data_IF_539464478867
#
_entry.id   IF_539464478867
#
_cell.length_a   1.000
_cell.length_b   1.000
_cell.length_c   1.000
_cell.angle_alpha   90.00
_cell.angle_beta   90.00
_cell.angle_gamma   90.00
#
_symmetry.space_group_name_H-M   'P 1'
#
loop_
_entity.id
_entity.type
_entity.pdbx_description
1 polymer ?
#
# COMPACT_ATOMS: atom_id res chain seq x y z
N UNK A 1 -27.46 -9.87 -13.84
CA UNK A 1 -26.92 -9.24 -12.31
C UNK A 1 -26.03 -10.34 -11.93
N UNK A 2 -25.25 -9.66 -10.54
CA UNK A 2 -25.17 -10.64 -9.52
C UNK A 2 -25.85 -11.28 -9.00
N UNK A 3 -27.07 -11.17 -8.43
CA UNK A 3 -27.88 -12.30 -7.93
C UNK A 3 -28.61 -12.94 -8.71
N UNK A 4 -28.49 -12.87 -9.72
CA UNK A 4 -29.29 -13.75 -11.12
C UNK A 4 -28.00 -15.01 -11.30
N UNK A 5 -26.76 -14.70 -11.26
CA UNK A 5 -25.62 -15.58 -11.00
C UNK A 5 -25.60 -16.66 -10.10
N UNK A 6 -25.95 -15.90 -8.88
CA UNK A 6 -25.96 -16.52 -7.53
C UNK A 6 -27.33 -17.42 -7.31
N UNK A 7 -27.96 -17.16 -7.94
CA UNK A 7 -29.99 -17.73 -8.20
C UNK A 7 -29.62 -18.59 -8.85
N UNK A 8 -28.73 -18.76 -10.03
CA UNK A 8 -28.50 -19.85 -10.71
C UNK A 8 -27.56 -20.91 -10.23
N UNK A 9 -26.99 -20.62 -10.20
CA UNK A 9 -25.20 -21.18 -9.13
C UNK A 9 -25.94 -22.12 -8.09
N UNK A 10 -26.69 -21.50 -7.03
CA UNK A 10 -26.62 -21.79 -5.67
C UNK A 10 -27.51 -23.81 -5.66
N UNK A 11 -28.36 -23.79 -6.49
CA UNK A 11 -29.24 -25.20 -6.63
C UNK A 11 -28.18 -26.34 -7.08
N UNK A 12 -27.13 -25.58 -8.31
CA UNK A 12 -25.73 -26.34 -8.43
C UNK A 12 -25.50 -27.04 -7.82
N UNK A 13 -24.89 -26.05 -6.94
CA UNK A 13 -24.19 -26.83 -5.81
C UNK A 13 -24.61 -27.30 -4.89
N UNK A 14 -25.71 -27.45 -4.50
CA UNK A 14 -26.47 -27.91 -3.36
C UNK A 14 -26.96 -29.33 -4.38
N UNK A 15 -27.12 -29.30 -5.60
CA UNK A 15 -27.39 -30.52 -5.81
C UNK A 15 -26.39 -31.97 -6.32
N UNK A 16 -24.91 -31.29 -6.23
CA UNK A 16 -23.70 -31.80 -6.08
C UNK A 16 -23.51 -32.13 -4.76
N UNK A 17 -23.96 -31.39 -3.84
CA UNK A 17 -23.33 -31.81 -2.26
C UNK A 17 -24.61 -32.84 -2.20
N UNK A 18 -25.75 -32.79 -2.39
CA UNK A 18 -26.84 -34.10 -2.33
C UNK A 18 -26.46 -35.46 -3.16
N UNK A 19 -26.06 -35.46 -4.49
CA UNK A 19 -25.14 -36.57 -5.16
C UNK A 19 -24.04 -37.03 -4.98
N UNK A 20 -23.00 -36.33 -3.66
CA UNK A 20 -22.01 -36.71 -2.92
C UNK A 20 -22.76 -37.27 -1.85
N UNK A 21 -23.93 -37.64 -1.01
CA UNK A 21 -24.06 -38.02 0.01
C UNK A 21 -24.08 -37.30 1.08
N UNK A 22 -24.01 -36.10 1.21
CA UNK A 22 -23.75 -34.96 2.09
C UNK A 22 -25.20 -35.42 2.80
N UNK A 23 -25.27 -35.48 4.20
CA UNK A 23 -26.68 -36.15 5.00
C UNK A 23 -26.59 -34.31 5.99
N UNK A 24 -27.03 -33.60 4.98
CA UNK A 24 -26.91 -32.16 5.79
C UNK A 24 -28.70 -31.58 6.12
N UNK A 25 -28.87 -30.62 7.23
CA UNK A 25 -30.21 -30.51 6.64
C UNK A 25 -30.91 -29.54 6.13
N UNK A 26 -30.84 -29.95 5.38
CA UNK A 26 -31.51 -28.85 4.07
C UNK A 26 -32.91 -28.15 4.20
N UNK A 27 -33.51 -28.22 4.98
CA UNK A 27 -34.41 -27.50 5.64
C UNK A 27 -34.06 -26.16 6.12
N UNK A 28 -32.99 -26.09 6.95
CA UNK A 28 -32.23 -25.12 7.68
C UNK A 28 -31.76 -24.11 6.54
N UNK A 29 -31.00 -24.37 5.36
CA UNK A 29 -30.23 -23.61 4.50
C UNK A 29 -30.60 -22.25 4.75
N UNK A 30 -29.17 -21.62 5.18
CA UNK A 30 -29.41 -20.04 5.13
C UNK A 30 -28.33 -19.36 3.78
N UNK A 31 -28.40 -18.84 3.35
CA UNK A 31 -27.91 -17.89 2.53
C UNK A 31 -27.16 -16.19 3.04
N UNK A 32 -26.11 -15.48 2.86
CA UNK A 32 -25.69 -14.51 3.71
C UNK A 32 -26.57 -13.26 3.85
N UNK A 33 -27.11 -13.19 2.13
CA UNK A 33 -28.08 -12.19 1.73
C UNK A 33 -29.83 -12.74 2.52
N UNK A 34 -29.84 -13.50 2.79
CA UNK A 34 -31.33 -13.95 3.16
C UNK A 34 -31.48 -12.23 4.72
N UNK A 35 -32.85 -12.06 4.29
CA UNK A 35 -33.48 -10.74 5.38
C UNK A 35 -33.14 -11.65 6.35
N UNK A 36 -33.01 -12.07 7.49
CA UNK A 36 -33.02 -12.74 8.62
C UNK A 36 -31.48 -12.53 8.91
N UNK A 37 -30.72 -12.88 8.35
CA UNK A 37 -29.39 -12.91 8.44
C UNK A 37 -28.73 -11.23 8.01
N UNK A 38 -29.20 -10.71 7.16
CA UNK A 38 -28.98 -9.39 7.04
C UNK A 38 -29.41 -8.13 8.68
N UNK A 39 -30.53 -9.03 8.91
CA UNK A 39 -30.78 -8.44 9.93
C UNK A 39 -30.01 -8.51 11.58
N UNK A 40 -29.37 -9.71 11.53
CA UNK A 40 -28.58 -10.22 12.70
C UNK A 40 -27.40 -9.27 12.37
N UNK A 41 -26.89 -9.25 10.81
CA UNK A 41 -25.48 -8.56 10.83
C UNK A 41 -25.42 -7.08 11.20
N UNK A 42 -26.80 -6.30 10.66
CA UNK A 42 -26.86 -5.14 11.47
C UNK A 42 -26.87 -4.59 12.86
N UNK A 43 -27.63 -5.83 13.19
CA UNK A 43 -28.06 -5.74 14.88
C UNK A 43 -26.74 -6.07 15.75
N UNK A 44 -25.91 -6.84 15.17
CA UNK A 44 -24.34 -6.73 15.58
C UNK A 44 -23.67 -5.35 15.67
N UNK A 45 -23.81 -5.31 14.47
CA UNK A 45 -22.46 -4.20 14.08
C UNK A 45 -23.41 -3.05 14.91
N UNK A 46 -24.62 -2.71 14.77
CA UNK A 46 -25.06 -1.31 15.84
C UNK A 46 -24.59 -1.61 17.63
N UNK A 47 -24.72 -3.10 18.05
CA UNK A 47 -24.29 -3.59 19.26
C UNK A 47 -22.73 -3.27 19.40
N UNK A 48 -21.61 -3.38 18.51
CA UNK A 48 -20.44 -3.29 18.55
C UNK A 48 -20.03 -1.77 18.19
N UNK A 49 -21.14 -0.89 17.85
CA UNK A 49 -20.82 0.58 17.58
C UNK A 49 -20.90 1.18 19.17
N UNK A 50 -22.09 0.84 19.66
CA UNK A 50 -22.64 1.02 20.91
C UNK A 50 -22.39 0.54 21.65
N UNK A 51 -21.27 -0.12 21.75
CA UNK A 51 -20.19 -0.93 22.61
C UNK A 51 -18.62 -0.38 22.88
N UNK A 52 -18.49 0.93 21.24
CA UNK A 52 -17.47 1.51 20.81
C UNK A 52 -16.14 0.33 20.84
N UNK A 53 -16.15 -0.68 20.30
CA UNK A 53 -15.84 -1.63 19.57
C UNK A 53 -15.42 -1.28 17.84
N UNK A 54 -16.38 -0.55 17.38
CA UNK A 54 -16.73 0.08 15.89
C UNK A 54 -16.55 1.53 15.63
N UNK A 55 -15.53 1.79 15.25
CA UNK A 55 -15.09 3.28 15.03
C UNK A 55 -14.35 3.49 13.08
N UNK A 56 -14.92 4.83 12.99
CA UNK A 56 -14.42 5.12 11.67
C UNK A 56 -13.04 6.36 11.84
N UNK A 57 -12.22 5.77 10.73
CA UNK A 57 -10.70 6.62 10.76
C UNK A 57 -10.35 6.68 9.51
N UNK A 58 -9.98 7.61 9.23
CA UNK A 58 -8.57 7.47 7.86
C UNK A 58 -7.40 6.85 8.21
N UNK A 59 -7.37 5.32 8.18
CA UNK A 59 -6.37 4.94 7.58
C UNK A 59 -5.48 4.47 6.56
N UNK A 60 -3.73 3.94 6.34
CA UNK A 60 -3.83 3.53 5.17
C UNK A 60 -4.47 1.66 5.33
N UNK A 61 -5.36 1.71 3.56
CA UNK A 61 -5.65 0.49 3.51
C UNK A 61 -4.96 -0.26 2.47
N UNK A 62 -5.40 -1.26 2.58
CA UNK A 62 -4.76 -2.48 1.28
C UNK A 62 -5.53 -2.15 0.28
N UNK A 63 -5.63 -1.46 -0.59
CA UNK A 63 -6.41 -0.95 -1.78
C UNK A 63 -6.30 -1.65 -2.70
N UNK A 64 -7.16 -2.36 -3.30
CA UNK A 64 -7.06 -2.66 -4.88
C UNK A 64 -7.36 -1.90 -6.11
N UNK A 65 -6.33 -1.28 -6.99
CA UNK A 65 -6.92 -0.27 -7.44
C UNK A 65 -7.81 -0.85 -8.85
N UNK A 66 -7.62 -2.22 -9.03
CA UNK A 66 -8.54 -2.91 -10.46
C UNK A 66 -10.32 -2.88 -9.47
N UNK A 67 -9.47 -3.47 -7.98
CA UNK A 67 -11.48 -4.37 -7.82
C UNK A 67 -12.01 -2.54 -7.40
N UNK A 68 -11.11 -1.69 -7.35
CA UNK A 68 -12.03 -0.77 -6.59
C UNK A 68 -12.51 -0.38 -5.18
N UNK A 69 -11.80 -1.55 -4.15
CA UNK A 69 -12.46 -1.67 -3.12
C UNK A 69 -11.17 -1.72 -2.12
N UNK A 70 -11.40 -1.39 -1.24
CA UNK A 70 -10.22 -2.24 0.16
C UNK A 70 -10.32 -3.00 0.59
N UNK A 71 -9.44 -4.24 1.06
CA UNK A 71 -9.68 -5.36 2.16
C UNK A 71 -8.56 -5.17 3.22
N UNK A 72 -8.85 -6.75 4.05
CA UNK A 72 -8.26 -6.58 5.34
C UNK A 72 -7.10 -7.48 4.98
N UNK A 73 -6.32 -7.54 6.08
CA UNK A 73 -4.55 -7.65 6.01
C UNK A 73 -4.83 -9.56 5.31
N UNK A 74 -6.21 -10.37 5.81
CA UNK A 74 -6.41 -11.72 5.22
C UNK A 74 -6.40 -11.91 4.21
N UNK A 75 -6.93 -10.70 3.19
CA UNK A 75 -7.19 -10.71 2.31
C UNK A 75 -6.16 -10.29 0.99
N UNK A 76 -4.97 -10.15 1.79
CA UNK A 76 -3.77 -9.79 0.74
C UNK A 76 -2.75 -11.48 0.80
N UNK A 77 -2.28 -11.42 -0.24
CA UNK A 77 -1.71 -12.69 -0.55
C UNK A 77 -0.08 -11.85 -1.18
N UNK A 78 0.98 -12.59 -0.61
CA UNK A 78 2.41 -12.49 -0.65
C UNK A 78 2.62 -13.38 -2.18
N UNK A 79 3.59 -12.73 -2.98
CA UNK A 79 4.60 -13.18 -4.10
C UNK A 79 5.78 -12.66 -3.86
N UNK A 80 6.62 -13.64 -4.02
CA UNK A 80 8.35 -13.78 -4.53
C UNK A 80 8.66 -12.84 -5.72
N UNK A 81 9.23 -11.33 -5.79
CA UNK A 81 9.44 -11.19 -6.97
C UNK A 81 10.88 -10.56 -7.05
N UNK A 82 11.66 -10.91 -8.23
CA UNK A 82 12.57 -10.28 -8.43
C UNK A 82 12.14 -8.90 -9.48
N UNK A 83 12.34 -7.71 -8.80
CA UNK A 83 12.65 -6.40 -9.36
C UNK A 83 13.54 -5.65 -9.09
N UNK A 84 13.72 -4.63 -9.71
CA UNK A 84 14.67 -3.67 -9.97
C UNK A 84 14.74 -2.88 -8.70
N UNK A 85 16.05 -3.00 -7.50
CA UNK A 85 16.25 -1.74 -6.61
C UNK A 85 17.33 -0.74 -7.62
N UNK A 86 16.56 0.22 -7.25
CA UNK A 86 17.37 1.79 -7.84
C UNK A 86 17.93 2.06 -6.51
N UNK A 87 19.27 2.36 -6.55
CA UNK A 87 20.26 3.22 -5.77
C UNK A 87 19.70 5.20 -6.18
N UNK A 88 19.29 6.02 -5.62
CA UNK A 88 18.72 7.41 -5.89
C UNK A 88 19.61 8.21 -5.38
N UNK A 89 20.65 9.42 -6.00
CA UNK A 89 21.17 10.57 -5.09
C UNK A 89 19.97 11.41 -4.69
N UNK A 90 19.65 11.34 -3.25
CA UNK A 90 19.45 12.46 -2.34
C UNK A 90 20.37 13.93 -2.14
N UNK A 91 21.07 14.50 -2.88
CA UNK A 91 21.65 15.59 -2.23
C UNK A 91 23.25 14.72 -1.84
N UNK A 92 23.48 14.51 -0.62
CA UNK A 92 24.59 14.08 -0.35
C UNK A 92 24.22 12.51 0.11
N UNK A 93 23.11 12.07 -0.17
CA UNK A 93 23.14 11.12 0.56
C UNK A 93 22.36 10.16 -0.91
N UNK A 94 22.56 8.68 -0.60
CA UNK A 94 21.87 7.56 -1.42
C UNK A 94 21.04 6.69 -0.92
N UNK A 95 19.74 6.48 -1.80
CA UNK A 95 18.81 6.01 -0.60
C UNK A 95 18.30 4.98 -1.84
N UNK A 96 18.13 3.68 -1.20
CA UNK A 96 17.46 2.70 -2.15
C UNK A 96 16.10 2.16 -2.27
N UNK A 97 15.61 2.29 -3.24
CA UNK A 97 13.68 1.81 -3.55
C UNK A 97 13.53 1.12 -4.47
N UNK A 98 12.77 0.39 -4.81
CA UNK A 98 11.60 -0.64 -5.85
C UNK A 98 11.15 0.16 -6.39
N UNK A 99 10.61 1.61 -5.46
CA UNK A 99 9.36 2.59 -6.26
C UNK A 99 9.89 3.53 -6.41
N UNK A 100 10.42 3.86 -7.21
CA UNK A 100 10.96 5.41 -7.86
C UNK A 100 9.38 6.04 -7.97
N UNK A 101 8.51 5.86 -8.48
CA UNK A 101 7.53 6.24 -8.95
C UNK A 101 6.81 7.02 -7.50
N UNK A 102 7.16 6.97 -6.33
CA UNK A 102 6.20 6.91 -5.48
C UNK A 102 7.04 8.26 -4.80
N UNK A 103 8.02 8.72 -5.31
CA UNK A 103 9.19 10.00 -4.80
C UNK A 103 8.45 10.90 -4.41
N UNK A 104 7.41 11.02 -5.40
CA UNK A 104 6.94 12.58 -5.61
C UNK A 104 5.69 12.69 -3.83
N UNK A 105 5.59 11.57 -3.32
CA UNK A 105 5.07 11.46 -1.68
C UNK A 105 6.11 11.50 -0.82
N UNK A 106 7.19 11.54 -1.06
CA UNK A 106 8.58 11.55 0.05
C UNK A 106 8.11 12.84 1.00
N UNK A 107 8.03 12.79 2.37
CA UNK A 107 7.97 13.35 3.63
C UNK A 107 9.23 13.95 4.29
N UNK A 108 9.61 12.64 4.37
CA UNK A 108 11.11 12.74 4.54
C UNK A 108 12.48 11.48 4.07
N UNK A 109 13.40 11.71 4.31
CA UNK A 109 14.49 10.46 4.38
C UNK A 109 14.70 10.08 6.00
N UNK A 110 14.79 8.83 6.36
CA UNK A 110 14.93 8.16 7.66
C UNK A 110 16.39 7.58 7.52
N UNK A 111 16.85 7.56 8.29
CA UNK A 111 18.86 7.12 8.59
C UNK A 111 18.54 6.36 10.18
N UNK A 112 19.28 5.34 10.11
CA UNK A 112 19.09 4.49 11.65
C UNK A 112 19.57 5.63 12.45
N UNK A 113 19.68 6.11 14.06
CA UNK A 113 20.37 6.96 14.94
C UNK A 113 21.64 6.14 15.27
N UNK A 114 22.43 5.45 14.92
CA UNK A 114 23.53 4.24 15.48
C UNK A 114 24.29 4.54 14.50
N UNK A 115 23.62 5.04 12.86
CA UNK A 115 24.85 5.13 11.57
C UNK A 115 25.64 6.41 11.63
N UNK A 116 26.53 5.75 12.33
CA UNK A 116 28.07 7.10 12.55
C UNK A 116 27.86 7.63 10.65
N UNK A 117 27.19 6.82 9.61
CA UNK A 117 27.54 7.65 8.34
C UNK A 117 27.11 8.93 7.61
N UNK A 118 25.63 8.63 8.55
CA UNK A 118 24.73 9.93 8.36
C UNK A 118 24.53 10.67 9.81
N UNK A 119 24.85 10.93 10.75
CA UNK A 119 24.84 11.22 12.03
C UNK A 119 24.44 12.80 11.72
N UNK A 120 25.35 13.03 10.64
CA UNK A 120 25.51 14.15 10.64
C UNK A 120 24.63 15.27 10.04
N UNK A 121 23.86 14.42 9.05
CA UNK A 121 22.40 15.10 8.59
C UNK A 121 21.30 14.63 9.20
N UNK A 122 21.02 14.25 10.05
CA UNK A 122 19.95 13.98 11.61
C UNK A 122 19.54 15.03 11.65
N UNK A 123 18.04 15.42 11.30
CA UNK A 123 17.53 16.89 11.87
C UNK A 123 17.80 18.11 11.00
N UNK A 124 18.49 17.41 9.79
CA UNK A 124 18.68 18.62 8.63
C UNK A 124 17.65 18.75 7.81
N UNK A 125 17.67 19.72 7.12
CA UNK A 125 16.97 19.50 5.72
C UNK A 125 18.21 19.78 4.49
N UNK A 126 18.03 18.39 3.80
CA UNK A 126 19.23 18.47 2.58
C UNK A 126 18.23 19.28 1.49
N UNK A 127 19.27 19.70 0.59
CA UNK A 127 18.71 19.91 -0.92
C UNK A 127 18.85 18.95 -1.68
N UNK A 128 17.66 18.86 -2.04
CA UNK A 128 17.89 17.18 -3.50
C UNK A 128 17.50 17.77 -4.82
N UNK A 129 17.65 17.27 -5.73
CA UNK A 129 17.51 17.33 -7.16
C UNK A 129 16.35 16.11 -7.06
N UNK A 130 15.20 16.86 -8.07
CA UNK A 130 14.30 15.94 -8.50
C UNK A 130 14.07 15.86 -9.76
N UNK A 131 13.47 14.75 -10.19
CA UNK A 131 12.74 14.90 -11.98
C UNK A 131 11.99 16.36 -12.18
N UNK A 132 11.26 17.06 -11.04
CA UNK A 132 10.47 18.19 -11.28
C UNK A 132 11.25 19.42 -11.01
N UNK A 133 12.22 19.32 -10.53
CA UNK A 133 13.39 20.19 -10.19
C UNK A 133 13.87 19.85 -8.67
N UNK A 134 14.22 21.55 -8.32
CA UNK A 134 15.03 21.53 -6.63
C UNK A 134 13.88 21.24 -5.78
N UNK A 135 14.09 19.90 -4.58
CA UNK A 135 13.30 20.65 -3.53
C UNK A 135 14.30 20.22 -2.23
N UNK A 136 13.62 20.30 -0.84
CA UNK A 136 14.33 20.01 0.41
C UNK A 136 13.61 19.18 1.20
N UNK A 137 14.40 17.77 1.95
CA UNK A 137 13.76 17.21 2.45
C UNK A 137 14.50 17.15 4.05
N UNK A 138 13.69 16.78 4.81
CA UNK A 138 13.82 16.67 6.06
C UNK A 138 15.06 15.31 6.07
N UNK A 139 15.85 14.93 6.87
CA UNK A 139 16.41 13.82 7.50
C UNK A 139 16.20 13.41 8.92
N UNK A 140 15.21 12.63 9.43
CA UNK A 140 15.27 11.86 10.46
C UNK A 140 16.12 10.55 10.58
N UNK A 141 16.11 10.25 12.28
CA UNK A 141 16.24 9.42 12.71
C UNK A 141 15.42 8.48 13.09
N UNK A 142 15.29 7.14 12.74
CA UNK A 142 14.18 5.57 12.99
C UNK A 142 14.49 4.85 13.40
N UNK A 143 14.53 3.73 14.48
CA UNK A 143 15.21 2.51 14.50
C UNK A 143 14.54 1.36 13.48
N UNK A 144 13.27 1.69 13.16
CA UNK A 144 12.69 0.71 11.49
C UNK A 144 14.13 0.80 10.81
N UNK A 145 15.20 2.04 10.60
CA UNK A 145 15.99 1.42 8.98
C UNK A 145 17.13 0.85 9.49
N UNK A 146 17.19 -0.32 8.78
CA UNK A 146 17.81 -1.44 8.87
C UNK A 146 19.53 -0.36 8.29
N UNK A 147 20.69 -0.35 8.85
CA UNK A 147 21.94 0.26 8.30
C UNK A 147 22.37 -0.78 7.28
N UNK A 148 22.58 -1.98 7.27
CA UNK A 148 22.92 -2.96 6.38
C UNK A 148 22.23 -2.99 5.14
N UNK A 149 21.21 -2.77 5.27
CA UNK A 149 20.17 -3.34 3.81
C UNK A 149 19.90 -1.52 2.94
N UNK A 150 20.89 -1.82 1.59
CA UNK A 150 20.98 -1.51 0.33
C UNK A 150 22.04 0.32 0.88
N UNK A 151 21.71 1.02 1.52
CA UNK A 151 23.15 2.23 1.77
C UNK A 151 22.36 2.96 3.63
N UNK A 152 21.74 2.19 3.92
CA UNK A 152 21.20 2.40 5.55
C UNK A 152 20.38 3.69 5.26
N UNK A 153 19.71 4.07 3.96
CA UNK A 153 18.63 5.47 3.41
C UNK A 153 17.57 4.79 3.28
N UNK A 154 16.19 5.69 3.82
CA UNK A 154 15.52 4.77 3.24
C UNK A 154 14.29 6.55 2.99
N UNK A 155 13.58 6.24 2.18
CA UNK A 155 12.75 7.19 1.74
C UNK A 155 11.24 7.19 2.39
N UNK A 156 10.49 8.02 3.09
CA UNK A 156 9.71 7.54 3.65
C UNK A 156 8.80 8.40 3.13
N UNK A 157 7.77 7.35 2.18
CA UNK A 157 6.03 8.22 1.37
C UNK A 157 4.82 7.14 2.03
N UNK A 158 4.73 8.34 3.41
CA UNK A 158 3.34 7.22 4.33
C UNK A 158 2.12 7.59 3.48
N UNK A 159 1.81 7.29 2.31
CA UNK A 159 0.52 7.75 1.81
C UNK A 159 0.53 5.96 1.21
N UNK A 160 1.87 5.48 0.68
CA UNK A 160 1.75 4.33 0.11
C UNK A 160 2.69 3.53 1.06
N UNK A 161 2.91 2.97 1.70
CA UNK A 161 3.64 2.64 2.53
C UNK A 161 3.38 2.06 3.85
N UNK A 162 3.14 1.18 4.57
CA UNK A 162 2.60 0.99 5.65
C UNK A 162 3.79 1.41 7.14
N UNK A 163 5.38 1.15 6.86
CA UNK A 163 6.00 1.24 7.56
C UNK A 163 6.64 2.47 7.45
N UNK A 164 6.43 3.23 6.63
CA UNK A 164 6.98 4.78 5.88
C UNK A 164 5.30 5.43 6.40
N UNK A 165 3.88 4.96 6.85
CA UNK A 165 3.19 5.19 7.59
C UNK A 165 3.44 5.65 9.36
N UNK A 166 4.10 4.66 9.27
CA UNK A 166 3.84 4.07 10.86
C UNK A 166 4.89 5.01 11.88
N UNK A 167 6.11 5.36 10.65
CA UNK A 167 7.50 6.35 11.05
C UNK A 167 6.93 7.97 10.80
N UNK A 168 6.54 7.61 9.75
CA UNK A 168 5.25 9.03 9.71
C UNK A 168 4.68 9.62 11.18
N UNK A 169 3.83 8.44 11.50
CA UNK A 169 3.33 9.08 12.40
C UNK A 169 4.04 9.25 14.03
N UNK A 170 5.29 8.26 14.09
CA UNK A 170 5.82 8.41 15.24
C UNK A 170 6.96 10.10 14.56
N UNK A 171 7.32 10.65 13.77
CA UNK A 171 7.80 11.72 13.68
C UNK A 171 6.81 13.07 13.13
N UNK A 172 5.43 12.79 13.43
CA UNK A 172 4.76 13.88 12.86
C UNK A 172 4.47 14.38 11.47
N UNK A 173 5.23 13.87 10.19
CA UNK A 173 5.19 13.63 8.95
C UNK A 173 4.50 13.93 8.73
N UNK A 174 3.64 14.65 7.63
CA UNK A 174 2.66 14.91 6.76
C UNK A 174 2.18 13.76 6.50
N UNK A 175 0.72 13.38 5.52
CA UNK A 175 0.69 12.15 4.66
C UNK A 175 0.23 12.71 3.45
N UNK A 176 1.21 12.67 2.12
CA UNK A 176 1.21 12.96 0.88
C UNK A 176 0.89 11.79 0.06
N UNK A 177 -0.41 12.01 -0.17
CA UNK A 177 -0.99 10.85 -1.27
C UNK A 177 -0.06 11.02 -2.80
N UNK A 178 0.37 10.25 -3.69
CA UNK A 178 0.59 11.01 -5.29
C UNK A 178 -0.17 9.88 -5.67
N UNK A 179 -0.44 8.82 -5.52
CA UNK A 179 -1.37 7.65 -6.07
C UNK A 179 -2.97 7.28 -6.12
N UNK A 180 -3.41 7.88 -6.53
CA UNK A 180 -5.57 7.79 -6.77
C UNK A 180 -5.50 6.65 -6.92
N UNK A 181 -7.19 6.27 -6.46
CA UNK A 181 -8.01 5.52 -6.39
C UNK A 181 -8.09 4.48 -7.81
N UNK A 182 -7.95 5.30 -9.00
CA UNK A 182 -7.91 4.58 -9.66
C UNK A 182 -6.44 4.01 -10.79
N UNK A 183 -5.95 3.88 -9.55
CA UNK A 183 -4.17 4.05 -10.13
C UNK A 183 -3.52 4.43 -10.94
N UNK A 184 -3.65 5.58 -10.46
CA UNK A 184 -3.08 7.00 -11.77
C UNK A 184 -1.74 7.90 -11.17
N UNK A 185 -0.89 8.14 -11.27
CA UNK A 185 -0.39 9.53 -10.37
C UNK A 185 -1.41 10.46 -10.54
N UNK A 186 -1.56 11.65 -9.43
CA UNK A 186 -2.08 12.44 -9.94
C UNK A 186 -1.36 13.72 -9.57
N UNK A 187 -1.78 14.98 -9.44
CA UNK A 187 -1.32 16.62 -9.55
C UNK A 187 0.21 16.61 -8.86
N UNK A 188 0.30 16.03 -8.22
CA UNK A 188 2.00 15.94 -7.43
C UNK A 188 3.29 15.15 -8.19
N UNK A 189 2.68 14.68 -9.09
CA UNK A 189 3.63 14.03 -9.98
C UNK A 189 3.87 14.96 -11.31
N UNK A 190 3.53 16.22 -11.06
CA UNK A 190 4.10 16.88 -12.24
C UNK A 190 3.50 16.39 -14.33
N UNK A 191 4.71 16.20 -14.95
CA UNK A 191 4.58 16.00 -16.11
C UNK A 191 4.56 14.22 -15.92
N UNK A 192 3.95 13.88 -15.02
CA UNK A 192 3.69 12.43 -15.12
C UNK A 192 2.21 11.98 -14.48
N UNK A 193 1.49 13.14 -14.25
CA UNK A 193 0.12 12.74 -14.12
C UNK A 193 -0.85 12.50 -14.86
N UNK A 194 -1.66 11.38 -14.38
CA UNK A 194 -2.13 10.29 -15.02
C UNK A 194 -2.00 9.50 -15.84
N UNK A 195 -0.85 9.09 -15.61
CA UNK A 195 0.23 7.94 -15.84
C UNK A 195 -0.40 6.53 -15.01
N UNK A 196 -0.34 5.67 -15.17
CA UNK A 196 -0.62 4.28 -14.50
C UNK A 196 0.70 4.25 -13.67
N UNK A 197 0.71 3.65 -12.14
CA UNK A 197 1.66 3.15 -11.73
C UNK A 197 3.16 2.37 -12.23
N UNK A 198 2.88 1.54 -13.21
CA UNK A 198 3.30 0.65 -14.13
C UNK A 198 4.11 1.24 -15.12
N UNK A 199 3.55 2.30 -15.82
CA UNK A 199 4.13 3.13 -16.78
C UNK A 199 4.82 4.29 -16.21
N UNK A 200 4.35 5.15 -14.92
CA UNK A 200 4.93 5.97 -14.17
C UNK A 200 6.18 5.75 -13.96
N UNK A 201 6.70 4.43 -13.38
CA UNK A 201 7.85 3.73 -12.57
C UNK A 201 8.75 3.70 -13.91
N UNK A 202 8.19 3.40 -15.20
CA UNK A 202 9.66 3.33 -16.48
C UNK A 202 10.12 4.24 -17.19
N UNK A 203 8.98 5.51 -17.03
CA UNK A 203 9.19 7.30 -17.58
C UNK A 203 9.84 8.22 -16.31
N UNK A 204 9.74 7.84 -14.68
CA UNK A 204 10.66 8.52 -14.09
C UNK A 204 12.05 7.68 -14.05
N UNK A 205 12.21 6.28 -13.91
CA UNK A 205 13.39 5.68 -14.09
C UNK A 205 14.23 6.33 -15.37
N UNK A 206 13.33 6.66 -16.69
CA UNK A 206 14.20 7.16 -17.35
C UNK A 206 14.23 8.70 -17.61
N UNK A 207 13.75 9.15 -16.84
CA UNK A 207 14.08 10.90 -16.68
C UNK A 207 15.15 10.94 -15.28
N UNK A 208 15.15 10.27 -14.70
CA UNK A 208 15.97 10.17 -13.76
C UNK A 208 17.53 9.75 -14.03
N UNK A 209 17.30 8.60 -15.20
CA UNK A 209 18.82 8.57 -15.86
C UNK A 209 19.24 9.79 -16.97
N UNK A 210 18.64 10.47 -17.33
CA UNK A 210 18.90 11.19 -18.56
C UNK A 210 19.49 12.39 -17.58
N UNK A 211 18.83 12.30 -16.36
CA UNK A 211 19.17 13.33 -15.36
C UNK A 211 20.40 13.41 -13.93
N UNK A 212 20.77 12.10 -14.38
CA UNK A 212 22.18 11.40 -13.46
C UNK A 212 21.67 11.13 -11.80
N UNK A 213 20.24 11.09 -11.66
CA UNK A 213 19.98 11.31 -10.46
C UNK A 213 19.82 9.15 -9.79
N UNK A 214 20.49 8.40 -11.32
CA UNK A 214 20.71 7.16 -10.17
C UNK A 214 21.89 6.99 -10.09
N UNK A 215 22.23 6.61 -9.61
CA UNK A 215 23.85 5.78 -9.03
C UNK A 215 24.03 4.45 -9.38
N UNK A 216 23.35 3.46 -9.41
CA UNK A 216 23.36 2.06 -9.73
C UNK A 216 21.63 1.41 -9.88
N UNK A 217 21.74 0.47 -10.56
CA UNK A 217 20.43 -0.30 -10.66
C UNK A 217 20.65 -1.77 -10.06
N UNK A 218 20.53 -2.08 -9.10
CA UNK A 218 20.51 -3.59 -8.90
C UNK A 218 19.51 -4.54 -9.33
N UNK A 219 19.37 -4.92 -10.93
CA UNK A 219 18.34 -6.13 -11.34
C UNK A 219 17.83 -6.64 -10.61
N UNK A 220 18.48 -7.58 -9.62
CA UNK A 220 18.61 -9.05 -8.94
C UNK A 220 18.05 -8.76 -7.17
N UNK A 221 17.28 -7.61 -7.46
CA UNK A 221 16.70 -7.86 -5.46
C UNK A 221 15.36 -8.38 -6.07
N UNK A 222 15.06 -9.45 -5.13
CA UNK A 222 13.99 -10.19 -4.65
C UNK A 222 13.56 -10.07 -3.35
N UNK A 223 12.24 -9.19 -3.45
CA UNK A 223 11.45 -8.96 -2.52
C UNK A 223 9.77 -9.63 -2.59
N UNK A 224 8.87 -9.18 -1.48
CA UNK A 224 7.75 -9.79 -1.10
C UNK A 224 6.44 -8.74 -1.15
N UNK A 225 5.83 -8.95 -2.85
CA UNK A 225 4.29 -8.02 -3.62
C UNK A 225 3.45 -8.52 -2.45
N UNK A 226 2.61 -7.49 -2.16
CA UNK A 226 1.42 -7.48 -1.90
C UNK A 226 0.28 -7.51 -2.83
N UNK A 227 -0.68 -8.53 -3.17
CA UNK A 227 -1.42 -8.53 -4.33
C UNK A 227 -3.09 -8.65 -3.42
N UNK A 228 -4.02 -8.62 -4.31
CA UNK A 228 -5.58 -9.10 -4.17
C UNK A 228 -5.24 -10.51 -3.89
N UNK A 229 -5.89 -10.91 -3.32
CA UNK A 229 -6.18 -12.41 -2.91
C UNK A 229 -7.25 -13.09 -4.41
N UNK A 230 -7.94 -12.21 -4.91
CA UNK A 230 -8.88 -12.40 -6.10
C UNK A 230 -8.32 -12.44 -7.25
N UNK A 231 -7.69 -10.93 -7.52
CA UNK A 231 -8.17 -10.78 -8.95
C UNK A 231 -6.05 -11.08 -9.32
N UNK A 232 -5.85 -10.76 -7.83
CA UNK A 232 -3.71 -11.04 -8.45
C UNK A 232 -3.07 -9.76 -8.71
N UNK A 233 -3.72 -8.81 -9.20
CA UNK A 233 -3.28 -6.93 -9.21
C UNK A 233 -2.27 -6.97 -7.80
N UNK A 234 -1.54 -5.83 -8.17
CA UNK A 234 -0.50 -5.85 -6.92
C UNK A 234 -1.52 -4.47 -5.87
N UNK A 235 -1.33 -4.71 -4.79
CA UNK A 235 -1.97 -4.10 -3.55
C UNK A 235 -1.27 -2.79 -3.50
N UNK A 236 -2.01 -1.35 -3.56
CA UNK A 236 -1.58 -0.07 -3.18
C UNK A 236 -2.15 0.06 -1.93
N UNK A 237 -1.37 0.63 -0.91
CA UNK A 237 -1.36 1.27 0.19
C UNK A 237 -1.69 2.65 -0.02
N UNK A 238 -3.20 2.69 0.40
CA UNK A 238 -3.54 4.29 0.47
C UNK A 238 -4.47 4.76 1.32
N UNK A 239 -4.39 6.07 2.02
CA UNK A 239 -4.93 6.65 2.70
C UNK A 239 -6.74 6.65 2.60
N UNK A 240 -7.44 6.10 3.15
CA UNK A 240 -8.77 5.61 2.99
C UNK A 240 -9.49 6.07 4.34
N UNK A 241 -10.73 6.29 4.72
CA UNK A 241 -11.57 6.50 5.37
C UNK A 241 -12.31 5.05 5.41
N UNK A 242 -12.68 4.69 6.68
CA UNK A 242 -12.97 3.04 6.65
C UNK A 242 -13.40 2.66 8.05
N UNK A 243 -14.24 1.85 8.52
CA UNK A 243 -14.47 1.11 9.42
C UNK A 243 -13.50 0.38 9.96
N UNK A 244 -13.23 0.19 11.22
CA UNK A 244 -12.23 -0.68 11.72
C UNK A 244 -12.85 -1.30 13.32
N UNK A 245 -12.24 -2.42 13.51
CA UNK A 245 -12.38 -3.00 14.53
C UNK A 245 -12.08 -2.55 15.39
N UNK A 246 -11.88 -2.15 17.35
CA UNK A 246 -10.64 -2.28 18.02
C UNK A 246 -10.45 -3.65 18.78
N UNK A 247 -9.22 -3.95 18.47
CA UNK A 247 -8.65 -5.45 18.13
C UNK A 247 -8.26 -5.34 19.92
#
# INVERSE_FOLDING_TARGET
>A
MIWDFVSENRPVMEGQLRRLGYSLDWSRGKFTLDPEIIKIVYKTFKKLYDDGLVYRAERLVNYCTYDGTSFSDLEVIYEERRDPLYYVKYGPLVLATTRPETKFGDTAVAVHPQDNRYKQYIDKEIDIETVLGKAKIKVIADKFVDPEFGTGVVKITPAHDFDDNEVASRHNLPLKQVIGFDGKLNDKAGKFEGMYVKQARKAVVEEMQKKGLIEKIDENYTHRIALCYKCKNPIEPLPLEQWFLKT
#
